data_IF_533090609922
#
_entry.id   IF_533090609922
#
_cell.length_a   1.000
_cell.length_b   1.000
_cell.length_c   1.000
_cell.angle_alpha   90.00
_cell.angle_beta   90.00
_cell.angle_gamma   90.00
#
_symmetry.space_group_name_H-M   'P 1'
#
loop_
_entity.id
_entity.type
_entity.pdbx_description
1 polymer ?
#
# COMPACT_ATOMS: atom_id res chain seq x y z
N UNK A 1 -17.13 7.85 9.31
CA UNK A 1 -15.91 8.68 9.60
C UNK A 1 -16.32 10.10 9.35
N UNK A 2 -16.31 11.11 10.09
CA UNK A 2 -17.26 12.39 9.60
C UNK A 2 -16.10 12.69 8.76
N UNK A 3 -16.81 13.93 7.72
CA UNK A 3 -15.97 14.58 6.83
C UNK A 3 -15.05 15.66 7.49
N UNK A 4 -14.17 15.60 7.55
CA UNK A 4 -12.82 16.39 7.75
C UNK A 4 -12.90 17.48 6.38
N UNK A 5 -12.98 19.12 7.07
CA UNK A 5 -13.15 20.14 6.55
C UNK A 5 -12.01 20.56 6.12
N UNK A 6 -10.60 20.05 6.43
CA UNK A 6 -9.17 20.51 5.74
C UNK A 6 -8.13 19.76 6.37
N UNK A 7 -7.07 19.25 5.82
CA UNK A 7 -6.43 18.32 6.71
C UNK A 7 -5.20 19.60 6.25
N UNK A 8 -3.76 19.66 7.24
CA UNK A 8 -3.36 20.32 8.02
C UNK A 8 -1.99 20.02 8.92
N UNK A 9 -0.71 20.42 9.29
CA UNK A 9 0.41 19.95 9.63
C UNK A 9 0.13 19.65 11.03
N UNK A 10 -0.77 19.58 11.86
CA UNK A 10 -1.34 19.02 12.87
C UNK A 10 -2.26 17.14 12.46
N UNK A 11 -2.40 17.33 11.65
CA UNK A 11 -2.79 15.70 11.11
C UNK A 11 -1.76 15.02 10.37
N UNK A 12 -0.50 15.62 10.41
CA UNK A 12 1.01 15.09 10.18
C UNK A 12 1.31 14.05 10.95
N UNK A 13 1.83 13.08 10.51
CA UNK A 13 2.44 12.11 11.92
C UNK A 13 3.95 12.62 11.23
N UNK A 14 4.92 12.97 10.07
CA UNK A 14 5.98 13.99 10.23
C UNK A 14 5.15 15.33 9.28
N UNK A 15 6.33 16.14 9.13
CA UNK A 15 6.37 17.07 8.16
C UNK A 15 7.80 17.67 7.96
N UNK A 16 7.90 18.59 6.83
CA UNK A 16 9.30 19.15 6.54
C UNK A 16 9.85 17.99 5.45
N UNK A 17 11.50 18.54 5.34
CA UNK A 17 12.44 17.72 4.13
C UNK A 17 13.08 16.96 5.42
N UNK A 18 12.92 16.54 6.42
CA UNK A 18 13.67 15.49 6.60
C UNK A 18 12.98 14.08 6.95
N UNK A 19 11.59 14.23 6.12
CA UNK A 19 11.10 13.11 6.42
C UNK A 19 10.82 12.57 5.01
N UNK A 20 11.05 11.03 4.94
CA UNK A 20 10.52 10.26 3.64
C UNK A 20 9.11 9.76 4.00
N UNK A 21 8.92 10.30 2.45
CA UNK A 21 7.37 10.17 1.93
C UNK A 21 7.12 9.70 1.08
N UNK A 22 7.83 8.27 -0.10
CA UNK A 22 8.24 7.28 -0.19
C UNK A 22 7.18 6.25 0.17
N UNK A 23 6.08 5.91 -0.74
CA UNK A 23 5.09 4.90 -0.45
C UNK A 23 4.44 5.13 0.67
N UNK A 24 3.57 6.72 1.22
CA UNK A 24 3.40 7.07 2.27
C UNK A 24 2.27 7.82 1.99
N UNK A 25 0.77 8.34 2.11
CA UNK A 25 0.01 9.17 2.16
C UNK A 25 0.47 10.41 2.64
N UNK A 26 0.29 11.31 1.47
CA UNK A 26 0.64 12.38 1.78
C UNK A 26 -0.66 13.97 1.76
N UNK A 27 -0.41 14.84 2.33
CA UNK A 27 -1.47 15.99 2.64
C UNK A 27 -0.95 17.34 1.99
N UNK A 28 -0.96 17.60 0.70
CA UNK A 28 -0.77 18.62 -0.27
C UNK A 28 -1.51 19.75 0.11
N UNK A 29 -1.16 21.09 -0.20
CA UNK A 29 -1.88 22.33 0.40
C UNK A 29 -3.00 22.65 -0.70
N UNK A 30 -3.97 22.66 -0.33
CA UNK A 30 -5.39 22.77 -1.12
C UNK A 30 -6.33 23.27 -1.00
N UNK A 31 -7.13 24.42 -1.69
CA UNK A 31 -8.25 25.27 -0.91
C UNK A 31 -9.39 24.25 -0.97
N UNK A 32 -9.69 23.02 -1.13
CA UNK A 32 -10.44 21.70 -1.38
C UNK A 32 -9.73 20.38 -0.67
N UNK A 33 -10.47 20.37 0.48
CA UNK A 33 -10.05 18.86 1.55
C UNK A 33 -9.97 17.88 0.90
N UNK A 34 -11.34 17.83 0.02
CA UNK A 34 -11.47 16.28 -1.00
C UNK A 34 -10.28 15.83 -2.00
N UNK A 35 -9.64 17.11 -2.44
CA UNK A 35 -8.39 17.23 -3.14
C UNK A 35 -7.22 17.52 -2.43
N UNK A 36 -6.79 16.90 -0.93
CA UNK A 36 -5.36 17.13 -0.67
C UNK A 36 -4.89 15.64 -0.74
N UNK A 37 -5.81 14.88 -0.15
CA UNK A 37 -4.89 13.46 -0.15
C UNK A 37 -4.70 12.88 -1.60
N UNK A 38 -3.36 12.33 -1.47
CA UNK A 38 -2.46 11.79 -2.55
C UNK A 38 -1.49 10.24 -1.98
N UNK A 39 -0.91 9.59 -2.35
CA UNK A 39 -0.25 8.30 -2.28
C UNK A 39 1.41 8.91 -3.32
N UNK A 40 2.18 8.82 -2.37
CA UNK A 40 3.39 9.26 -3.10
C UNK A 40 4.11 7.92 -3.46
N UNK A 41 4.05 7.66 -4.85
CA UNK A 41 5.14 6.68 -5.52
C UNK A 41 6.61 6.56 -5.47
N UNK A 42 7.09 7.43 -6.00
CA UNK A 42 8.44 7.56 -6.07
C UNK A 42 8.78 9.32 -6.67
N UNK A 43 10.24 9.49 -7.29
CA UNK A 43 10.60 11.22 -7.45
C UNK A 43 11.83 11.49 -6.19
N UNK A 44 12.83 11.86 -6.84
CA UNK A 44 14.07 12.89 -6.54
C UNK A 44 13.58 13.56 -5.05
N UNK A 45 12.18 13.52 -5.03
CA UNK A 45 11.91 14.73 -4.22
C UNK A 45 11.28 14.20 -2.75
N UNK A 46 10.81 12.38 -2.97
CA UNK A 46 10.40 11.70 -1.98
C UNK A 46 11.25 11.30 -1.02
N UNK A 47 12.38 10.90 -1.05
CA UNK A 47 13.28 10.72 0.13
C UNK A 47 13.43 11.86 1.21
N UNK A 48 13.47 11.08 2.47
CA UNK A 48 14.25 12.32 3.39
C UNK A 48 15.77 13.38 2.83
N UNK A 49 15.81 14.63 3.14
CA UNK A 49 16.55 15.24 2.74
C UNK A 49 17.01 15.08 1.23
N UNK A 50 16.09 15.51 0.34
CA UNK A 50 15.45 15.13 -1.13
C UNK A 50 17.14 16.21 -1.88
N UNK A 51 17.55 15.72 -2.78
CA UNK A 51 18.31 16.44 -4.24
C UNK A 51 17.61 17.40 -4.62
N UNK A 52 16.37 16.53 -5.14
CA UNK A 52 15.45 17.04 -6.46
C UNK A 52 13.89 17.73 -5.63
N UNK A 53 12.80 17.97 -6.38
CA UNK A 53 11.75 18.58 -5.96
C UNK A 53 10.64 17.45 -6.32
N UNK A 54 10.50 17.01 -7.25
CA UNK A 54 9.87 16.23 -8.42
C UNK A 54 9.65 14.68 -7.27
N UNK A 55 7.73 15.16 -7.23
CA UNK A 55 7.23 13.56 -6.56
C UNK A 55 6.16 13.39 -7.93
N UNK A 56 6.09 12.01 -7.94
CA UNK A 56 4.82 11.19 -8.55
C UNK A 56 4.15 10.38 -7.41
N UNK A 57 2.78 10.83 -7.76
CA UNK A 57 2.23 10.88 -6.83
C UNK A 57 0.76 10.06 -7.58
N UNK A 58 -0.59 9.72 -7.18
CA UNK A 58 -1.80 9.39 -7.31
C UNK A 58 -2.92 10.09 -6.28
N UNK A 59 -3.87 10.71 -6.99
CA UNK A 59 -4.75 11.11 -6.30
C UNK A 59 -5.81 9.82 -5.51
N UNK A 60 -6.00 10.21 -3.93
CA UNK A 60 -6.91 9.25 -3.43
C UNK A 60 -8.78 9.41 -3.84
N UNK A 61 -8.86 10.41 -4.46
CA UNK A 61 -9.99 10.97 -4.84
C UNK A 61 -10.24 9.95 -6.14
N UNK A 62 -9.41 10.38 -6.92
CA UNK A 62 -9.77 9.99 -8.37
C UNK A 62 -8.94 8.89 -8.87
N UNK A 63 -7.46 8.70 -8.40
CA UNK A 63 -6.77 7.15 -8.88
C UNK A 63 -6.09 8.07 -9.97
N UNK A 64 -6.16 9.49 -10.57
CA UNK A 64 -5.19 9.86 -11.64
C UNK A 64 -4.10 10.40 -10.67
N UNK A 65 -2.77 9.97 -12.06
CA UNK A 65 -1.53 9.87 -11.59
C UNK A 65 -1.38 11.75 -11.49
N UNK A 66 -0.79 12.43 -10.79
CA UNK A 66 0.04 13.32 -10.35
C UNK A 66 1.47 13.71 -11.05
N UNK A 67 2.50 15.03 -11.06
CA UNK A 67 3.38 15.30 -11.08
C UNK A 67 3.54 16.88 -10.10
N UNK A 68 3.89 16.51 -8.66
CA UNK A 68 4.11 17.92 -8.05
C UNK A 68 5.27 17.99 -7.25
N UNK A 69 5.31 19.47 -6.72
CA UNK A 69 6.95 19.66 -6.02
C UNK A 69 7.19 19.34 -4.51
N UNK A 70 7.94 18.67 -4.15
CA UNK A 70 7.72 18.36 -2.86
C UNK A 70 7.59 19.83 -1.96
N UNK A 71 7.91 20.94 -1.99
CA UNK A 71 7.63 21.82 -1.46
C UNK A 71 5.73 22.22 -1.39
N UNK A 72 4.90 21.18 -1.89
CA UNK A 72 3.60 21.68 -1.85
C UNK A 72 3.12 20.92 -1.09
N UNK A 73 3.94 19.81 -0.98
CA UNK A 73 3.54 18.47 0.51
C UNK A 73 3.40 18.99 2.02
N UNK A 74 2.43 19.41 2.74
CA UNK A 74 2.30 19.64 4.17
C UNK A 74 3.27 18.63 4.85
N UNK A 75 3.02 17.18 4.82
CA UNK A 75 3.24 16.26 5.61
C UNK A 75 2.91 14.82 5.28
N UNK A 76 3.23 13.78 6.26
CA UNK A 76 2.82 12.34 5.77
C UNK A 76 1.41 12.35 6.76
N UNK A 77 0.34 12.08 6.55
CA UNK A 77 -0.81 11.57 6.65
C UNK A 77 -0.95 11.19 7.97
N UNK A 78 -1.28 10.89 8.79
CA UNK A 78 -1.56 10.21 10.49
C UNK A 78 -2.22 8.94 9.62
N UNK A 79 -2.55 7.73 9.75
CA UNK A 79 -3.06 6.70 9.16
C UNK A 79 -3.97 6.33 9.38
N UNK A 80 -4.74 7.04 11.06
CA UNK A 80 -6.03 6.54 11.62
C UNK A 80 -7.05 7.77 11.12
N UNK A 81 -6.63 8.67 10.02
CA UNK A 81 -7.10 9.73 9.78
C UNK A 81 -7.74 9.60 8.21
N UNK A 82 -7.05 8.95 7.72
CA UNK A 82 -7.44 8.26 6.38
C UNK A 82 -9.09 8.29 6.31
N UNK A 83 -9.46 8.10 5.49
CA UNK A 83 -10.75 8.13 4.96
C UNK A 83 -11.29 6.55 4.30
N UNK A 84 -12.38 6.37 4.98
CA UNK A 84 -12.71 5.12 3.98
C UNK A 84 -12.54 5.04 2.56
N UNK A 85 -13.50 6.14 2.30
CA UNK A 85 -13.04 6.30 0.31
C UNK A 85 -11.65 6.29 -0.03
N UNK A 86 -10.98 7.21 0.59
CA UNK A 86 -9.20 7.04 0.39
C UNK A 86 -8.30 6.19 0.42
N UNK A 87 -9.06 5.14 1.42
CA UNK A 87 -8.25 3.52 1.47
C UNK A 87 -8.70 2.13 0.64
N UNK A 88 -9.97 2.62 -0.09
CA UNK A 88 -10.33 1.99 -1.28
C UNK A 88 -10.14 2.41 -2.23
N UNK A 89 -10.01 3.86 -2.36
CA UNK A 89 -9.01 3.97 -3.76
C UNK A 89 -7.48 3.22 -3.86
N UNK A 90 -6.47 3.73 -2.62
CA UNK A 90 -5.55 3.19 -2.29
C UNK A 90 -5.83 1.47 -2.33
N UNK A 91 -6.14 0.64 -2.00
CA UNK A 91 -6.02 -0.94 -1.82
C UNK A 91 -6.07 -0.90 -3.47
N UNK A 92 -6.38 -0.19 -4.64
CA UNK A 92 -6.33 -0.41 -5.81
C UNK A 92 -5.15 -0.02 -6.68
N UNK A 93 -4.11 0.54 -5.63
CA UNK A 93 -2.65 0.89 -6.51
C UNK A 93 -2.10 -0.25 -6.27
N UNK A 94 -1.17 -0.34 -7.76
CA UNK A 94 -0.07 -1.29 -7.72
C UNK A 94 1.42 -0.83 -7.18
N UNK A 95 2.37 -1.50 -6.70
CA UNK A 95 3.54 -1.12 -6.24
C UNK A 95 4.20 -0.37 -7.26
N UNK A 96 5.17 0.44 -7.02
CA UNK A 96 6.30 0.88 -7.45
C UNK A 96 6.79 -0.32 -8.42
N UNK A 97 7.05 -0.19 -9.55
CA UNK A 97 7.85 -1.23 -10.57
C UNK A 97 7.65 -2.30 -11.03
N UNK A 98 5.86 -2.47 -10.39
CA UNK A 98 5.11 -3.51 -11.49
C UNK A 98 5.01 -4.00 -12.15
N UNK A 99 4.98 -4.93 -12.97
CA UNK A 99 5.29 -5.32 -14.26
C UNK A 99 3.81 -5.17 -14.99
N UNK A 100 3.87 -4.70 -16.26
CA UNK A 100 2.67 -4.75 -16.87
C UNK A 100 1.98 -6.35 -16.72
N UNK A 101 0.52 -5.59 -16.86
CA UNK A 101 -0.26 -6.89 -17.16
C UNK A 101 -0.49 -7.30 -18.39
N UNK A 102 0.04 -6.54 -19.40
CA UNK A 102 0.03 -7.05 -21.36
C UNK A 102 0.91 -8.47 -21.42
N UNK A 103 1.65 -8.31 -20.65
CA UNK A 103 3.10 -9.35 -21.05
C UNK A 103 3.91 -10.47 -20.28
N UNK A 104 2.98 -9.83 -19.02
CA UNK A 104 3.23 -10.52 -17.46
C UNK A 104 2.08 -11.48 -17.17
N UNK A 105 1.90 -12.58 -17.04
CA UNK A 105 1.20 -13.35 -16.68
C UNK A 105 0.99 -13.14 -14.62
N UNK A 106 -0.38 -12.43 -14.49
CA UNK A 106 -1.08 -12.70 -12.60
C UNK A 106 -0.77 -13.70 -11.90
N UNK A 107 0.20 -13.82 -11.08
CA UNK A 107 0.11 -14.88 -10.26
C UNK A 107 -0.49 -14.66 -8.72
N UNK A 108 -1.22 -13.15 -8.57
CA UNK A 108 -1.45 -13.40 -7.18
C UNK A 108 -2.19 -12.14 -7.12
N UNK A 109 -3.34 -11.55 -6.30
CA UNK A 109 -4.65 -11.23 -6.24
C UNK A 109 -4.52 -10.93 -4.81
N UNK A 110 -4.69 -9.48 -4.89
CA UNK A 110 -3.95 -8.37 -3.56
C UNK A 110 -5.75 -7.70 -3.35
N UNK A 111 -6.41 -8.21 -1.79
CA UNK A 111 -7.48 -7.77 -1.50
C UNK A 111 -7.18 -6.44 -0.27
N UNK A 112 -8.01 -5.35 -0.40
CA UNK A 112 -7.72 -4.90 1.18
C UNK A 112 -9.24 -4.54 1.79
N UNK A 113 -9.57 -4.97 2.92
CA UNK A 113 -10.64 -4.40 3.87
C UNK A 113 -11.14 -3.47 4.27
N UNK A 114 -11.77 -2.72 4.61
CA UNK A 114 -12.18 -1.78 6.25
C UNK A 114 -12.86 -2.87 6.77
N UNK A 115 -12.87 -2.27 8.30
CA UNK A 115 -13.62 -2.75 9.16
C UNK A 115 -15.23 -3.16 9.19
N UNK A 116 -16.21 -3.12 8.15
CA UNK A 116 -17.19 -3.24 8.27
C UNK A 116 -17.45 -4.45 6.45
N UNK A 117 -15.75 -4.70 6.03
CA UNK A 117 -15.82 -5.65 5.43
C UNK A 117 -15.52 -5.17 3.43
N UNK A 118 -16.39 -4.31 4.19
CA UNK A 118 -16.08 -3.76 2.44
C UNK A 118 -14.90 -3.47 1.89
N UNK A 119 -14.66 -3.85 0.70
CA UNK A 119 -13.62 -3.64 -0.10
C UNK A 119 -13.84 -3.25 -1.68
N UNK A 120 -12.71 -2.62 -2.15
CA UNK A 120 -12.64 -2.86 -3.95
C UNK A 120 -12.48 -4.07 -4.46
N UNK A 121 -12.15 -4.07 -6.46
CA UNK A 121 -11.57 -5.00 -6.56
C UNK A 121 -10.41 -5.16 -6.46
N UNK A 122 -9.93 -6.95 -6.38
CA UNK A 122 -8.62 -7.34 -6.26
C UNK A 122 -7.81 -6.38 -7.09
N UNK A 123 -6.51 -6.50 -7.01
CA UNK A 123 -5.46 -5.90 -7.52
C UNK A 123 -4.30 -6.97 -8.02
N UNK A 124 -3.96 -7.28 -9.25
CA UNK A 124 -3.29 -8.37 -10.04
C UNK A 124 -1.96 -8.04 -9.72
N UNK A 125 -1.25 -8.94 -9.06
CA UNK A 125 0.07 -9.07 -9.47
C UNK A 125 1.22 -10.00 -9.87
N UNK A 126 2.12 -9.42 -10.43
CA UNK A 126 2.56 -11.08 -11.56
C UNK A 126 3.79 -11.43 -10.90
N UNK A 127 4.37 -11.33 -9.41
CA UNK A 127 5.66 -11.40 -8.90
C UNK A 127 5.28 -11.76 -7.18
N UNK A 128 6.36 -12.42 -6.86
CA UNK A 128 6.46 -12.81 -5.13
C UNK A 128 6.34 -11.05 -4.23
N UNK A 129 7.58 -10.46 -5.45
CA UNK A 129 8.07 -9.02 -4.70
C UNK A 129 6.97 -7.84 -4.96
N UNK A 130 6.28 -7.67 -5.91
CA UNK A 130 5.09 -6.97 -6.15
C UNK A 130 4.24 -7.58 -5.11
N UNK A 131 3.76 -8.42 -4.66
CA UNK A 131 2.84 -9.22 -3.84
C UNK A 131 2.88 -8.58 -2.58
N UNK A 132 4.22 -8.90 -1.72
CA UNK A 132 4.90 -8.68 -0.49
C UNK A 132 4.40 -7.10 -0.60
N UNK A 133 5.01 -6.09 -1.67
CA UNK A 133 5.17 -4.74 -1.83
C UNK A 133 3.51 -4.39 -1.49
N UNK A 134 3.18 -4.75 -2.23
CA UNK A 134 1.59 -4.39 -2.20
C UNK A 134 1.24 -4.43 -0.76
N UNK A 135 1.36 -5.76 0.36
CA UNK A 135 1.05 -6.02 1.84
C UNK A 135 1.72 -4.47 2.73
N UNK A 136 3.21 -4.74 2.38
CA UNK A 136 3.58 -3.51 2.91
C UNK A 136 3.00 -1.88 2.77
N UNK A 137 2.49 -1.83 1.49
CA UNK A 137 2.24 -0.61 1.34
C UNK A 137 0.58 -0.02 1.72
N UNK A 138 -0.22 -1.50 1.85
CA UNK A 138 -1.46 -1.61 2.42
C UNK A 138 -1.40 -1.24 3.91
N UNK A 139 -0.17 -1.95 4.54
CA UNK A 139 -0.65 -2.43 6.35
C UNK A 139 -0.59 -1.33 6.67
N UNK A 140 -0.27 -0.45 7.03
CA UNK A 140 -0.46 1.07 7.74
C UNK A 140 -1.95 1.34 7.81
N UNK A 141 -2.58 1.21 6.77
CA UNK A 141 -3.79 2.01 6.57
C UNK A 141 -5.04 1.27 6.63
N UNK A 142 -5.20 -0.33 6.19
CA UNK A 142 -6.41 -0.88 5.91
C UNK A 142 -6.40 -1.90 7.09
N UNK A 143 -7.75 -2.36 7.39
CA UNK A 143 -8.15 -3.23 8.58
C UNK A 143 -7.83 -4.39 8.27
N UNK A 144 -8.11 -4.97 7.13
CA UNK A 144 -7.37 -6.42 6.84
C UNK A 144 -7.10 -6.44 5.44
N UNK A 145 -5.71 -7.38 4.73
CA UNK A 145 -5.36 -6.95 3.65
C UNK A 145 -5.11 -8.67 3.18
N UNK A 146 -5.46 -9.15 2.28
CA UNK A 146 -5.20 -10.79 1.77
C UNK A 146 -4.81 -10.71 0.29
N UNK A 147 -4.03 -11.97 0.34
CA UNK A 147 -3.45 -12.03 -1.07
C UNK A 147 -3.79 -13.66 -1.06
N UNK A 148 -4.88 -13.97 -2.74
CA UNK A 148 -4.40 -15.44 -3.30
C UNK A 148 -3.51 -15.08 -4.24
N UNK A 149 -3.54 -16.90 -4.38
CA UNK A 149 -3.06 -17.18 -5.44
C UNK A 149 -3.79 -17.22 -6.95
N UNK A 150 -3.16 -18.06 -7.81
CA UNK A 150 -3.99 -18.30 -9.25
C UNK A 150 -5.23 -18.63 -9.05
N UNK A 151 -5.24 -19.82 -8.37
CA UNK A 151 -6.41 -20.67 -8.08
C UNK A 151 -7.58 -20.06 -6.75
N UNK A 152 -7.20 -18.97 -6.58
CA UNK A 152 -8.17 -18.06 -5.69
C UNK A 152 -8.12 -18.73 -4.61
N UNK A 153 -6.72 -19.60 -3.61
CA UNK A 153 -6.56 -19.73 -2.64
C UNK A 153 -5.75 -18.74 -1.55
N UNK A 154 -6.34 -18.39 -0.64
CA UNK A 154 -5.92 -17.41 0.28
C UNK A 154 -4.65 -18.00 0.59
N UNK A 155 -2.92 -17.20 0.26
CA UNK A 155 -1.52 -17.57 0.44
C UNK A 155 -1.37 -17.06 1.73
N UNK A 156 -1.89 -15.51 2.23
CA UNK A 156 -1.26 -14.88 3.20
C UNK A 156 -2.45 -14.02 3.43
N UNK A 157 -2.42 -13.97 4.88
CA UNK A 157 -3.74 -12.60 5.09
C UNK A 157 -3.21 -12.15 6.35
N UNK A 158 -2.97 -10.89 6.68
CA UNK A 158 -3.39 -9.83 7.52
C UNK A 158 -4.46 -9.16 8.44
N UNK A 159 -4.39 -9.16 9.27
CA UNK A 159 -5.48 -8.07 10.58
C UNK A 159 -4.96 -6.64 11.15
N UNK A 160 -5.44 -5.92 11.32
CA UNK A 160 -4.63 -5.39 12.40
C UNK A 160 -3.35 -5.05 12.32
N UNK A 161 -2.45 -5.80 11.06
CA UNK A 161 -0.82 -5.75 11.51
C UNK A 161 -0.41 -6.94 11.20
N UNK A 162 -1.78 -7.56 11.90
CA UNK A 162 -0.81 -9.23 12.40
C UNK A 162 -0.93 -10.23 11.86
N UNK A 163 -0.51 -11.38 11.39
CA UNK A 163 -0.56 -12.41 10.11
C UNK A 163 -1.48 -13.25 10.84
N UNK A 164 -2.40 -13.42 10.27
CA UNK A 164 -3.56 -14.18 10.20
C UNK A 164 -3.12 -16.19 9.79
N UNK A 165 -2.58 -15.78 8.32
CA UNK A 165 -2.97 -16.75 7.59
C UNK A 165 -1.48 -16.50 6.70
N UNK A 166 -0.48 -17.32 6.35
CA UNK A 166 -0.79 -19.02 7.05
C UNK A 166 -0.28 -19.06 8.94
N UNK A 167 -1.29 -19.79 9.37
CA UNK A 167 -0.80 -19.66 10.80
C UNK A 167 0.49 -20.49 11.24
N UNK A 168 1.01 -20.48 12.42
CA UNK A 168 2.26 -20.66 13.09
C UNK A 168 2.07 -22.35 12.66
N UNK A 169 1.35 -23.35 12.81
CA UNK A 169 1.16 -24.68 12.60
C UNK A 169 0.86 -24.99 11.33
N UNK A 170 0.67 -24.13 10.56
CA UNK A 170 0.84 -24.62 8.58
C UNK A 170 2.28 -23.91 8.20
N UNK A 171 3.13 -23.11 8.78
CA UNK A 171 4.43 -22.67 8.52
C UNK A 171 4.92 -24.02 9.31
N UNK A 172 5.16 -24.27 10.81
CA UNK A 172 5.92 -25.55 11.11
C UNK A 172 5.48 -27.12 9.80
N UNK A 173 4.36 -27.30 9.50
CA UNK A 173 3.92 -27.95 8.58
C UNK A 173 4.72 -27.97 7.27
N UNK A 174 5.10 -26.87 6.81
CA UNK A 174 5.89 -26.79 5.42
C UNK A 174 7.10 -27.11 5.57
N UNK A 175 7.65 -26.27 6.83
CA UNK A 175 8.88 -26.62 6.53
C UNK A 175 9.56 -27.47 7.16
N UNK A 176 8.41 -28.55 7.87
CA UNK A 176 8.72 -29.64 8.22
C UNK A 176 9.20 -30.84 6.86
N UNK A 177 7.78 -30.59 6.07
CA UNK A 177 7.90 -31.52 4.62
C UNK A 177 8.43 -30.61 3.65
N UNK A 178 9.39 -29.57 3.38
CA UNK A 178 10.28 -29.38 2.91
C UNK A 178 11.74 -29.70 3.49
N UNK A 179 11.63 -30.61 4.71
CA UNK A 179 12.85 -30.72 5.27
C UNK A 179 13.39 -32.21 5.07
N UNK A 180 11.94 -33.26 4.88
CA UNK A 180 11.55 -34.08 4.37
C UNK A 180 12.10 -34.92 3.03
N UNK A 181 11.66 -33.62 1.98
CA UNK A 181 12.01 -33.83 0.76
C UNK A 181 13.19 -33.49 0.07
N UNK A 182 14.26 -33.45 0.77
CA UNK A 182 15.44 -33.30 0.28
C UNK A 182 16.21 -34.91 0.16
N UNK A 183 16.01 -35.24 -1.41
CA UNK A 183 16.22 -36.22 -1.93
C UNK A 183 17.84 -36.20 -1.69
N UNK A 184 18.04 -37.32 -1.15
CA UNK A 184 19.66 -37.89 -0.93
C UNK A 184 19.99 -38.36 -2.32
N UNK A 185 20.95 -37.85 -2.56
CA UNK A 185 22.06 -37.88 -3.99
C UNK A 185 22.72 -39.25 -3.91
N UNK A 186 22.66 -40.37 -3.98
CA UNK A 186 23.56 -41.82 -4.50
C UNK A 186 23.64 -41.86 -5.16
#
# INVERSE_FOLDING_TARGET
MERKSAYTSADCAATGLGCNIQRKVVVIGQDNPERQLYFCLCGNGASANPSGAAIFLVSLRTGEFALKNRSEVIGILKPELLPDSAKLQLSQIRPVGALDLQNHEVKYSGYSFLPDGRYASGVWLCTEQEALSYVEMQKPYQHRIMLCDRDDFCVLELQDGKLIHPTEKEMEAFQQNSQDGGMTMT
#
